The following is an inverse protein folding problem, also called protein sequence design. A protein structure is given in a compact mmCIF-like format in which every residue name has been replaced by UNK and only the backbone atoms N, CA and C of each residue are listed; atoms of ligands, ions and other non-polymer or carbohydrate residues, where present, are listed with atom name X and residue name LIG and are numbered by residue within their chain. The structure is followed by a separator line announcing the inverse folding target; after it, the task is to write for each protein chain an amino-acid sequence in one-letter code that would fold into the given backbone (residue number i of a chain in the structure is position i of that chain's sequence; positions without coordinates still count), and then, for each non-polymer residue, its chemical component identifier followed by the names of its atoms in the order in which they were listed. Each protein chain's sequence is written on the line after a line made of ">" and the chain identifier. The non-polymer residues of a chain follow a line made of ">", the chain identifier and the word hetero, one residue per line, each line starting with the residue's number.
data_IF_230668432422
#
_entry.id   IF_230668432422
#
_cell.length_a   1.000
_cell.length_b   1.000
_cell.length_c   1.000
_cell.angle_alpha   90.00
_cell.angle_beta   90.00
_cell.angle_gamma   90.00
#
_symmetry.space_group_name_H-M   'P 1'
#
loop_
_entity.id
_entity.type
_entity.pdbx_description
1 polymer ?
#
# COMPACT_ATOMS: atom_id res chain seq x y z
N UNK A 1 -3.13 0.66 18.67
CA UNK A 1 -4.20 1.32 17.01
C UNK A 1 -4.18 0.39 15.87
N UNK A 2 -2.59 0.39 15.58
CA UNK A 2 -2.03 -0.16 14.22
C UNK A 2 -2.30 -1.80 13.86
N UNK A 3 -2.30 -2.28 15.40
CA UNK A 3 -2.44 -3.96 15.22
C UNK A 3 -4.27 -3.91 15.09
N UNK A 4 -4.84 -3.38 16.12
CA UNK A 4 -6.68 -3.16 15.45
C UNK A 4 -6.87 -3.13 14.28
N UNK A 5 -6.63 -2.32 13.67
CA UNK A 5 -6.23 -1.90 12.11
C UNK A 5 -6.59 -3.36 11.55
N UNK A 6 -5.19 -3.88 11.61
CA UNK A 6 -4.82 -5.13 10.83
C UNK A 6 -5.62 -6.49 11.11
N UNK A 7 -5.85 -6.36 12.28
CA UNK A 7 -6.84 -7.72 12.43
C UNK A 7 -8.79 -7.00 12.19
N UNK A 8 -9.19 -5.67 12.00
CA UNK A 8 -10.15 -5.90 11.25
C UNK A 8 -10.16 -5.81 9.71
N UNK A 9 -9.39 -5.67 9.24
CA UNK A 9 -8.88 -5.77 7.94
C UNK A 9 -8.51 -7.54 7.78
N UNK A 10 -8.35 -8.13 8.32
CA UNK A 10 -8.00 -9.52 8.16
C UNK A 10 -8.99 -9.96 8.24
N UNK A 11 -10.06 -9.44 9.99
CA UNK A 11 -11.80 -9.93 9.54
C UNK A 11 -12.27 -10.37 8.31
N UNK A 12 -12.80 -8.49 7.69
CA UNK A 12 -12.59 -8.24 6.78
C UNK A 12 -12.77 -9.21 4.95
N UNK A 13 -11.27 -9.61 5.06
CA UNK A 13 -11.17 -10.62 4.69
C UNK A 13 -11.40 -11.69 4.62
N UNK A 14 -11.53 -12.66 5.62
CA UNK A 14 -12.41 -13.86 5.94
C UNK A 14 -13.61 -13.40 5.95
N UNK A 15 -14.18 -12.83 6.10
CA UNK A 15 -15.55 -12.47 5.56
C UNK A 15 -15.98 -12.82 4.31
N UNK A 16 -14.93 -12.05 3.54
CA UNK A 16 -15.06 -11.74 2.40
C UNK A 16 -15.03 -13.21 1.35
N UNK A 17 -14.36 -14.25 2.05
CA UNK A 17 -13.98 -15.32 1.24
C UNK A 17 -15.06 -16.33 2.07
N UNK A 18 -15.38 -16.04 3.08
CA UNK A 18 -16.89 -16.98 3.34
C UNK A 18 -17.51 -16.83 2.46
N UNK A 19 -18.27 -15.09 2.17
CA UNK A 19 -19.60 -14.75 1.44
C UNK A 19 -19.06 -15.46 -0.25
N UNK A 20 -17.51 -15.39 -0.92
CA UNK A 20 -17.14 -15.85 -1.74
C UNK A 20 -17.52 -17.30 -1.76
N UNK A 21 -17.37 -18.25 -1.17
CA UNK A 21 -17.45 -19.31 -1.26
C UNK A 21 -18.99 -19.85 -0.54
N UNK A 22 -19.57 -19.12 0.13
CA UNK A 22 -20.84 -19.44 0.02
C UNK A 22 -21.69 -19.39 -1.41
N UNK A 23 -21.56 -17.93 -2.39
CA UNK A 23 -22.31 -17.86 -3.21
C UNK A 23 -21.67 -18.95 -3.99
N UNK A 24 -20.54 -19.02 -4.20
CA UNK A 24 -20.15 -20.29 -5.42
C UNK A 24 -21.34 -21.50 -4.79
N UNK A 25 -20.80 -22.08 -3.88
CA UNK A 25 -21.72 -23.41 -3.24
C UNK A 25 -23.43 -22.76 -3.56
N UNK A 26 -24.19 -21.79 -3.29
CA UNK A 26 -25.13 -21.66 -3.48
C UNK A 26 -25.28 -22.12 -5.65
N UNK A 27 -24.65 -20.94 -5.99
CA UNK A 27 -24.58 -21.15 -7.09
C UNK A 27 -24.26 -22.77 -8.10
N UNK A 28 -23.68 -23.39 -7.45
CA UNK A 28 -23.60 -24.64 -7.63
C UNK A 28 -24.40 -26.16 -7.23
N UNK A 29 -25.50 -25.53 -6.35
CA UNK A 29 -26.09 -25.95 -6.05
C UNK A 29 -25.55 -27.21 -4.87
N UNK A 30 -24.80 -26.71 -4.10
CA UNK A 30 -23.83 -27.15 -2.98
C UNK A 30 -24.88 -28.43 -2.00
N UNK A 31 -24.52 -29.51 -1.42
CA UNK A 31 -25.54 -30.16 -0.39
C UNK A 31 -25.34 -29.64 0.47
N UNK A 32 -26.81 -29.38 1.36
CA UNK A 32 -26.84 -28.06 2.54
C UNK A 32 -26.46 -29.73 3.87
N UNK A 33 -26.86 -30.95 3.73
CA UNK A 33 -26.47 -31.51 4.74
C UNK A 33 -24.83 -31.68 4.62
N UNK A 34 -23.84 -31.49 3.73
CA UNK A 34 -22.80 -31.67 4.03
C UNK A 34 -21.98 -30.36 5.33
N UNK A 35 -21.34 -30.79 6.39
CA UNK A 35 -20.82 -30.27 7.75
C UNK A 35 -20.04 -29.13 6.99
N UNK A 36 -19.21 -28.78 6.11
CA UNK A 36 -18.18 -28.35 5.37
C UNK A 36 -19.72 -26.98 4.94
N UNK A 37 -20.44 -27.46 3.72
CA UNK A 37 -21.29 -26.71 3.72
C UNK A 37 -22.29 -25.20 4.56
N UNK A 38 -22.80 -26.51 5.21
CA UNK A 38 -23.56 -25.95 6.54
C UNK A 38 -22.87 -24.80 7.34
N UNK A 39 -21.14 -25.34 7.41
CA UNK A 39 -20.62 -24.53 8.14
C UNK A 39 -20.16 -22.90 7.32
N UNK A 40 -19.82 -22.81 5.95
CA UNK A 40 -20.13 -22.25 5.62
C UNK A 40 -21.51 -21.18 5.07
N UNK A 41 -22.73 -21.81 5.29
CA UNK A 41 -23.79 -21.26 5.19
C UNK A 41 -24.61 -20.24 6.19
N UNK A 42 -23.96 -20.98 7.64
CA UNK A 42 -24.13 -19.89 8.91
C UNK A 42 -23.05 -19.20 8.97
N UNK A 43 -21.99 -18.62 8.52
CA UNK A 43 -20.94 -18.11 8.61
C UNK A 43 -21.26 -17.40 7.78
N UNK A 44 -21.65 -17.21 6.74
CA UNK A 44 -21.86 -16.40 5.23
C UNK A 44 -23.47 -15.45 5.83
N UNK A 45 -24.46 -16.14 6.54
CA UNK A 45 -25.69 -15.62 7.43
C UNK A 45 -25.63 -14.95 8.00
N UNK A 46 -24.59 -14.76 8.91
CA UNK A 46 -24.61 -13.68 9.70
C UNK A 46 -23.68 -12.52 9.35
N UNK A 47 -22.85 -12.46 8.33
CA UNK A 47 -22.17 -11.55 7.75
C UNK A 47 -23.39 -10.56 6.34
N UNK A 48 -24.30 -11.44 5.68
CA UNK A 48 -25.13 -11.32 5.11
C UNK A 48 -26.53 -10.44 5.88
N UNK A 49 -26.41 -10.00 6.98
CA UNK A 49 -27.51 -10.09 8.01
C UNK A 49 -28.14 -8.10 7.41
N UNK A 50 -27.35 -7.11 6.86
CA UNK A 50 -27.62 -6.03 6.86
C UNK A 50 -27.58 -5.83 4.98
N UNK A 51 -27.74 -7.10 3.89
CA UNK A 51 -27.58 -7.06 2.85
C UNK A 51 -28.89 -8.14 2.76
N UNK A 52 -29.35 -8.59 3.23
CA UNK A 52 -30.45 -10.04 3.37
C UNK A 52 -31.55 -9.28 2.82
N UNK A 53 -32.31 -10.36 1.44
CA UNK A 53 -32.97 -9.75 0.98
C UNK A 53 -32.97 -8.61 0.08
N UNK A 54 -32.43 -7.71 0.16
CA UNK A 54 -32.39 -6.20 -0.85
C UNK A 54 -32.70 -6.52 -2.11
N UNK A 55 -32.34 -7.87 -2.92
CA UNK A 55 -32.67 -8.57 -4.19
C UNK A 55 -32.86 -9.88 -4.25
N UNK A 56 -33.69 -9.95 -5.32
CA UNK A 56 -34.82 -11.13 -5.24
C UNK A 56 -33.52 -12.98 -5.82
N UNK A 57 -33.27 -13.78 -4.99
CA UNK A 57 -32.46 -14.62 -5.69
C UNK A 57 -32.83 -15.12 -7.05
N UNK A 58 -32.55 -15.75 -8.04
CA UNK A 58 -32.47 -16.05 -9.59
C UNK A 58 -31.78 -17.66 -9.50
N UNK A 59 -33.25 -18.09 -9.32
CA UNK A 59 -33.09 -19.64 -9.25
C UNK A 59 -32.71 -20.33 -10.61
N UNK A 60 -31.51 -21.13 -10.93
CA UNK A 60 -30.90 -21.47 -11.99
C UNK A 60 -30.96 -23.13 -12.55
N UNK A 61 -31.69 -23.64 -11.64
CA UNK A 61 -32.27 -25.17 -11.52
C UNK A 61 -32.02 -25.74 -10.92
N UNK A 62 -31.74 -27.02 -10.84
CA UNK A 62 -31.95 -28.03 -10.09
C UNK A 62 -30.24 -28.99 -10.02
N UNK A 63 -29.51 -29.35 -8.85
CA UNK A 63 -27.71 -29.15 -9.07
C UNK A 63 -28.19 -31.12 -9.61
N UNK A 64 -27.11 -31.78 -9.49
CA UNK A 64 -27.42 -32.94 -9.95
C UNK A 64 -27.17 -34.18 -8.71
N UNK A 65 -27.57 -33.09 -7.47
CA UNK A 65 -27.89 -33.78 -5.86
C UNK A 65 -29.42 -33.70 -5.98
N UNK A 66 -30.01 -33.22 -6.86
CA UNK A 66 -31.74 -32.73 -6.97
C UNK A 66 -31.61 -31.43 -5.98
N UNK A 67 -30.73 -30.24 -5.62
CA UNK A 67 -30.35 -29.01 -4.64
C UNK A 67 -30.17 -28.00 -5.86
N UNK A 68 -31.15 -27.43 -5.36
CA UNK A 68 -31.87 -25.62 -6.13
C UNK A 68 -30.41 -25.21 -6.13
N UNK A 69 -29.76 -24.53 -7.69
CA UNK A 69 -29.31 -23.96 -7.66
C UNK A 69 -29.57 -22.33 -7.86
N UNK A 70 -28.70 -21.32 -6.81
CA UNK A 70 -29.21 -20.31 -6.71
C UNK A 70 -28.22 -19.17 -6.78
N UNK A 71 -28.12 -18.34 -7.60
CA UNK A 71 -27.36 -17.02 -8.15
C UNK A 71 -28.23 -16.11 -7.00
N UNK A 72 -27.92 -15.42 -5.57
CA UNK A 72 -27.93 -14.37 -5.15
C UNK A 72 -27.23 -13.12 -5.25
N UNK A 73 -28.04 -11.92 -6.07
CA UNK A 73 -27.29 -11.05 -6.14
C UNK A 73 -27.02 -10.58 -5.15
N UNK A 74 -27.89 -10.38 -4.00
CA UNK A 74 -27.26 -9.98 -2.77
C UNK A 74 -25.93 -10.28 -2.21
N UNK A 75 -25.64 -11.54 -1.99
CA UNK A 75 -24.42 -11.89 -2.05
C UNK A 75 -22.84 -11.07 -2.79
N UNK A 76 -23.52 -10.45 -4.18
CA UNK A 76 -22.54 -10.16 -4.67
C UNK A 76 -22.62 -8.67 -4.52
N UNK A 77 -23.64 -7.92 -3.97
CA UNK A 77 -23.66 -6.70 -3.13
C UNK A 77 -22.73 -6.32 -2.11
N UNK A 78 -22.67 -7.84 -0.89
CA UNK A 78 -22.10 -7.89 -0.11
C UNK A 78 -20.73 -7.73 -0.42
N UNK A 79 -20.20 -8.50 -1.25
CA UNK A 79 -18.92 -8.27 -1.03
C UNK A 79 -18.28 -7.09 -1.51
N UNK A 80 -19.32 -6.49 -2.37
CA UNK A 80 -18.53 -5.50 -2.99
C UNK A 80 -18.77 -4.49 -2.14
N UNK A 81 -19.62 -4.03 -0.97
CA UNK A 81 -19.24 -3.19 0.13
C UNK A 81 -18.47 -3.43 0.94
N UNK A 82 -18.49 -4.52 1.64
CA UNK A 82 -16.95 -5.31 2.78
C UNK A 82 -15.58 -5.18 1.58
N UNK A 83 -15.65 -5.22 0.68
CA UNK A 83 -14.44 -4.77 -0.53
C UNK A 83 -14.17 -3.21 -0.24
N UNK A 84 -15.11 -2.79 -0.79
CA UNK A 84 -14.78 -1.31 -0.28
C UNK A 84 -14.50 -0.71 0.83
N UNK A 85 -15.02 -1.33 1.96
CA UNK A 85 -14.62 -0.71 3.45
C UNK A 85 -13.61 -1.86 4.25
N UNK A 86 -13.13 -3.06 3.09
CA UNK A 86 -11.61 -3.52 3.62
C UNK A 86 -10.45 -2.31 2.63
N UNK A 87 -10.57 -2.08 1.50
CA UNK A 87 -9.90 -1.05 0.74
C UNK A 87 -9.48 0.38 1.40
N UNK A 88 -10.27 0.84 2.29
CA UNK A 88 -10.83 2.39 3.00
C UNK A 88 -10.20 1.92 4.01
N UNK A 89 -10.29 1.09 4.88
CA UNK A 89 -9.12 0.68 6.23
C UNK A 89 -7.80 0.35 5.64
N UNK A 90 -7.50 -0.39 4.76
CA UNK A 90 -5.94 -0.87 4.22
C UNK A 90 -5.56 0.60 4.09
N UNK A 91 -6.12 1.39 3.10
CA UNK A 91 -5.11 2.83 2.63
C UNK A 91 -5.35 3.84 4.03
N UNK A 92 -6.17 3.73 4.46
CA UNK A 92 -6.27 4.64 6.38
C UNK A 92 -5.32 4.35 7.16
N UNK A 93 -4.66 3.05 7.05
CA UNK A 93 -3.91 2.29 7.85
C UNK A 93 -2.62 2.41 7.28
N UNK A 94 -2.25 2.24 5.82
CA UNK A 94 -0.96 2.27 5.09
C UNK A 94 -0.77 3.93 5.40
N UNK A 95 -1.34 5.07 5.02
CA UNK A 95 -1.64 6.77 5.03
C UNK A 95 -1.39 6.76 6.53
N UNK A 96 -1.81 6.13 7.53
CA UNK A 96 -1.13 6.74 8.95
C UNK A 96 0.41 5.94 9.14
N UNK A 97 0.29 4.73 8.32
CA UNK A 97 2.37 4.33 8.53
C UNK A 97 2.64 4.96 7.88
N UNK A 98 2.54 5.57 6.93
CA UNK A 98 3.67 6.22 6.06
C UNK A 98 3.94 7.96 6.48
N UNK A 99 3.65 8.24 7.73
CA UNK A 99 2.97 9.74 8.22
C UNK A 99 4.32 9.83 9.23
N UNK A 100 4.78 8.51 9.64
CA UNK A 100 5.52 8.58 11.06
C UNK A 100 7.00 7.87 9.82
N UNK A 101 7.21 7.70 8.97
CA UNK A 101 8.07 7.44 7.97
C UNK A 101 9.14 8.61 8.22
N UNK A 102 8.60 9.76 8.03
CA UNK A 102 9.46 10.92 7.66
C UNK A 102 10.35 11.55 9.04
N UNK A 103 10.14 10.78 9.98
CA UNK A 103 11.27 11.01 10.77
C UNK A 103 12.62 10.46 10.61
N UNK A 104 12.01 9.25 10.54
CA UNK A 104 13.20 8.00 10.25
C UNK A 104 14.46 8.54 9.52
N UNK A 105 13.64 8.76 7.99
CA UNK A 105 14.63 9.24 6.74
C UNK A 105 15.31 10.50 6.88
N UNK A 106 15.07 11.34 8.14
CA UNK A 106 15.58 12.43 8.32
C UNK A 106 16.81 12.69 9.49
N UNK A 107 16.88 11.41 10.20
CA UNK A 107 17.93 11.03 11.34
C UNK A 107 19.07 10.40 10.22
N UNK A 108 18.57 9.44 9.08
CA UNK A 108 19.79 8.77 8.80
C UNK A 108 20.57 9.98 7.92
N UNK A 109 19.93 10.93 7.45
CA UNK A 109 20.53 12.30 6.88
C UNK A 109 21.23 13.33 7.39
N UNK A 110 20.69 13.08 8.40
CA UNK A 110 21.59 14.17 9.78
C UNK A 110 22.63 13.36 10.41
N UNK A 111 22.26 12.20 10.54
CA UNK A 111 23.83 11.41 10.96
C UNK A 111 24.53 11.96 10.06
N UNK A 112 24.95 11.65 8.68
CA UNK A 112 25.63 11.52 7.56
C UNK A 112 26.39 13.43 7.55
N UNK A 113 25.28 13.79 7.36
CA UNK A 113 25.81 15.29 7.75
C UNK A 113 26.51 16.01 8.77
N UNK A 114 26.27 15.29 9.96
CA UNK A 114 26.97 15.54 10.83
C UNK A 114 28.97 14.96 10.65
N UNK A 115 28.86 13.39 10.54
CA UNK A 115 29.68 13.04 10.15
C UNK A 115 30.41 13.50 8.94
N UNK A 116 30.12 14.04 7.60
CA UNK A 116 30.59 15.18 6.80
C UNK A 116 31.32 16.12 7.41
N UNK A 117 30.69 16.96 8.27
CA UNK A 117 31.38 17.87 9.53
C UNK A 117 32.55 17.81 10.24
N UNK A 118 32.02 16.63 10.65
CA UNK A 118 33.40 16.33 11.78
C UNK A 118 34.09 16.34 10.53
N UNK A 119 34.18 15.27 9.87
CA UNK A 119 35.26 15.04 8.67
C UNK A 119 35.82 16.14 8.49
N UNK A 120 35.40 17.14 7.89
CA UNK A 120 35.76 18.57 7.89
C UNK A 120 36.57 19.37 8.61
N UNK A 121 35.71 19.61 9.87
CA UNK A 121 36.74 20.02 11.03
C UNK A 121 37.91 19.36 11.24
N UNK A 122 38.33 17.90 11.35
CA UNK A 122 39.22 17.19 11.63
C UNK A 122 40.57 17.54 10.38
N UNK A 123 39.79 17.30 9.28
CA UNK A 123 41.08 17.93 7.85
C UNK A 123 41.34 19.25 8.22
N UNK A 124 40.11 20.27 8.64
CA UNK A 124 41.17 22.09 9.06
C UNK A 124 41.83 21.71 10.42
N UNK A 125 41.48 21.10 10.99
CA UNK A 125 42.72 20.88 12.69
C UNK A 125 43.79 20.57 12.39
N UNK A 126 43.71 19.36 11.16
CA UNK A 126 44.91 18.94 10.66
C UNK A 126 45.89 19.56 10.34
N UNK A 127 45.88 20.46 9.04
CA UNK A 127 45.87 21.16 8.44
C UNK A 127 45.97 22.62 8.09
N UNK A 128 46.12 23.13 9.12
CA UNK A 128 45.82 24.82 9.08
C UNK A 128 46.49 25.68 8.33
N UNK A 129 47.53 24.95 7.41
CA UNK A 129 48.39 25.60 6.01
C UNK A 129 47.88 25.59 4.72
N UNK A 130 46.36 24.79 4.61
CA UNK A 130 45.61 24.72 3.47
C UNK A 130 44.62 25.43 3.31
N UNK A 131 44.14 25.81 4.70
CA UNK A 131 43.38 26.96 4.08
C UNK A 131 43.61 28.32 3.76
N UNK A 132 44.93 28.84 4.32
CA UNK A 132 45.73 30.17 3.90
C UNK A 132 45.98 30.66 2.96
N UNK A 133 46.01 29.37 1.98
CA UNK A 133 46.18 29.65 0.51
C UNK A 133 44.88 29.45 -0.29
N UNK A 134 44.03 30.27 0.13
CA UNK A 134 43.10 30.32 -1.38
C UNK A 134 43.49 31.72 -1.81
N UNK A 135 43.67 30.97 -3.20
CA UNK A 135 43.98 32.20 -4.29
C UNK A 135 42.63 32.76 -4.11
N UNK A 136 42.92 34.38 -4.29
CA UNK A 136 41.32 35.11 -4.63
C UNK A 136 41.27 35.30 -5.69
N UNK A 137 40.73 34.27 -6.22
CA UNK A 137 40.45 34.13 -7.45
C UNK A 137 38.94 34.51 -7.80
N UNK A 138 38.79 35.83 -7.70
CA UNK A 138 37.36 36.59 -7.59
C UNK A 138 38.24 38.29 -8.03
N UNK A 139 38.61 38.42 -8.66
CA UNK A 139 39.38 39.94 -8.58
C UNK A 139 40.19 40.24 -9.99
N UNK A 140 40.04 39.86 -11.02
CA UNK A 140 41.59 39.86 -12.02
C UNK A 140 40.58 39.95 -13.38
N UNK A 141 40.43 41.48 -14.20
CA UNK A 141 39.99 41.63 -15.22
C UNK A 141 40.82 40.82 -16.08
N UNK A 142 39.79 40.53 -17.55
CA UNK A 142 40.72 39.83 -18.85
C UNK A 142 41.53 40.95 -19.50
N UNK A 143 42.51 40.78 -19.66
CA UNK A 143 43.77 41.58 -19.81
C UNK A 143 44.65 40.74 -20.78
N UNK A 144 44.37 40.28 -22.09
CA UNK A 144 45.26 39.00 -22.50
C UNK A 144 45.69 40.36 -23.76
N UNK A 145 46.97 40.52 -23.82
CA UNK A 145 47.37 40.97 -25.10
C UNK A 145 47.51 40.30 -26.04
N UNK A 146 46.88 40.21 -27.50
CA UNK A 146 47.02 39.69 -28.75
C UNK A 146 47.98 40.15 -29.71
N UNK A 147 48.97 39.02 -30.54
CA UNK A 147 48.92 38.93 -31.90
C UNK A 147 49.11 37.66 -31.96
N UNK A 148 48.15 37.06 -33.17
CA UNK A 148 48.40 36.51 -34.52
C UNK A 148 48.40 35.34 -35.35
N UNK A 149 47.97 34.61 -35.52
CA UNK A 149 48.09 33.37 -36.73
C UNK A 149 47.59 34.05 -37.59
N UNK A 150 47.87 33.65 -39.11
CA UNK A 150 47.63 34.81 -40.20
C UNK A 150 47.08 33.27 -40.99
N UNK A 151 45.74 33.62 -41.50
CA UNK A 151 45.40 32.92 -42.92
C UNK A 151 46.05 32.93 -44.13
N UNK A 152 46.15 31.56 -44.39
CA UNK A 152 46.56 31.66 -46.31
C UNK A 152 45.62 30.87 -46.84
N UNK A 153 45.23 31.78 -48.16
CA UNK A 153 44.39 31.67 -49.29
C UNK A 153 43.99 30.05 -49.60
#
# INVERSE_FOLDING_TARGET
>A
MRVLGYLTYAYLIVVEVILGLAFILRLLGANPTSDFVTWIYRSADRAMNPFRGIFEPIQLGTSRQAVPAVFDTSFLFAMLIYGIVAIVIHMGLTWLGGQMHRLDANRVRQERLDAYSDAAESYRSERPDVMSQRPDVMSQPADDPNPTTPYQR
#
